data_IF_721039391944
#
_entry.id   IF_721039391944
#
_cell.length_a   1.000
_cell.length_b   1.000
_cell.length_c   1.000
_cell.angle_alpha   90.00
_cell.angle_beta   90.00
_cell.angle_gamma   90.00
#
_symmetry.space_group_name_H-M   'P 1'
#
loop_
_entity.id
_entity.type
_entity.pdbx_description
1 polymer ?
#
# COMPACT_ATOMS: atom_id res chain seq x y z
N UNK A 1 -1.42 20.47 2.25
CA UNK A 1 -2.20 19.31 2.48
C UNK A 1 -1.53 18.52 1.70
N UNK A 2 -1.00 16.84 2.39
CA UNK A 2 -0.41 15.93 1.75
C UNK A 2 -0.90 15.54 1.37
N UNK A 3 -1.22 14.94 -0.45
CA UNK A 3 -2.55 14.09 -0.75
C UNK A 3 -1.90 13.06 -0.53
N UNK A 4 -2.57 12.10 -0.82
CA UNK A 4 -2.64 10.19 -0.28
C UNK A 4 -3.51 9.84 -1.53
N UNK A 5 -2.58 8.51 -1.97
CA UNK A 5 -3.93 7.71 -2.48
C UNK A 5 -3.60 6.28 -2.03
N UNK A 6 -4.78 5.84 -1.51
CA UNK A 6 -5.04 4.62 -1.02
C UNK A 6 -5.14 3.39 -1.74
N UNK A 7 -4.99 2.57 -2.46
CA UNK A 7 -5.13 1.04 -3.18
C UNK A 7 -5.67 0.13 -2.39
N UNK A 8 -5.97 -1.18 -2.62
CA UNK A 8 -6.00 -1.95 -1.73
C UNK A 8 -5.99 -3.26 -2.78
N UNK A 9 -5.30 -4.54 -2.08
CA UNK A 9 -5.38 -5.83 -2.71
C UNK A 9 -5.79 -6.78 -1.86
N UNK A 10 -7.03 -7.67 -2.36
CA UNK A 10 -8.04 -8.70 -1.29
C UNK A 10 -7.05 -9.84 -1.06
N UNK A 11 -6.00 -10.22 -1.41
CA UNK A 11 -4.93 -10.82 -0.63
C UNK A 11 -4.38 -10.77 0.35
N UNK A 12 -3.74 -11.46 1.76
CA UNK A 12 -3.28 -10.80 2.26
C UNK A 12 -1.61 -11.22 2.91
N UNK A 13 -0.94 -10.52 1.95
CA UNK A 13 0.39 -10.39 1.53
C UNK A 13 1.56 -9.44 1.15
N UNK A 14 1.13 -8.65 2.24
CA UNK A 14 1.92 -7.22 2.41
C UNK A 14 3.24 -7.42 1.77
N UNK A 15 3.92 -8.62 2.39
CA UNK A 15 5.42 -8.43 2.07
C UNK A 15 5.28 -8.59 0.27
N UNK A 16 4.45 -9.78 -0.04
CA UNK A 16 4.59 -10.00 -1.70
C UNK A 16 4.56 -8.75 -2.72
N UNK A 17 3.13 -8.37 -1.89
CA UNK A 17 2.93 -6.94 -2.98
C UNK A 17 3.89 -5.63 -2.79
N UNK A 18 4.60 -5.64 -1.39
CA UNK A 18 5.60 -4.70 -1.35
C UNK A 18 6.83 -5.23 -2.62
N UNK A 19 6.97 -6.37 -2.49
CA UNK A 19 7.93 -6.90 -3.70
C UNK A 19 7.50 -6.85 -5.16
N UNK A 20 6.26 -7.41 -5.45
CA UNK A 20 6.06 -7.11 -6.80
C UNK A 20 6.35 -5.35 -7.75
N UNK A 21 5.71 -4.33 -6.52
CA UNK A 21 5.59 -2.98 -6.44
C UNK A 21 7.48 -2.66 -6.85
N UNK A 22 8.12 -3.65 -5.74
CA UNK A 22 9.52 -2.98 -5.82
C UNK A 22 10.09 -3.72 -7.10
N UNK A 23 9.65 -5.20 -7.15
CA UNK A 23 10.42 -5.19 -8.66
C UNK A 23 9.91 -4.27 -10.15
N UNK A 24 8.75 -3.85 -10.08
CA UNK A 24 8.05 -2.96 -11.10
C UNK A 24 8.47 -1.46 -11.01
N UNK A 25 9.12 -1.12 -9.94
CA UNK A 25 9.67 0.33 -9.72
C UNK A 25 10.59 0.20 -9.71
N UNK A 26 11.56 -0.98 -9.35
CA UNK A 26 13.06 -0.69 -9.72
C UNK A 26 13.55 -0.27 -7.73
N UNK A 27 13.02 -0.34 -7.00
CA UNK A 27 13.08 -0.22 -5.75
C UNK A 27 13.07 -1.36 -4.46
N UNK A 28 13.66 -1.03 -3.69
CA UNK A 28 13.57 -2.26 -2.09
C UNK A 28 12.91 -2.08 -0.92
N UNK A 29 11.72 -2.16 -0.92
CA UNK A 29 11.22 -1.98 0.35
C UNK A 29 11.51 -2.57 1.38
N UNK A 30 11.85 -1.81 2.61
CA UNK A 30 11.96 -2.06 3.49
C UNK A 30 10.81 -2.44 4.66
N UNK A 31 10.97 -3.81 5.34
CA UNK A 31 10.30 -4.16 6.55
C UNK A 31 10.50 -3.50 7.69
N UNK A 32 9.09 -2.88 8.13
CA UNK A 32 9.63 -1.92 9.46
C UNK A 32 8.42 -2.82 10.53
N UNK A 33 9.01 -2.75 11.93
CA UNK A 33 8.37 -4.09 12.76
C UNK A 33 7.83 -2.50 13.27
N UNK A 34 6.53 -2.50 14.02
CA UNK A 34 6.03 -1.73 14.97
C UNK A 34 4.88 -2.03 15.79
N UNK A 35 5.42 -2.46 16.81
CA UNK A 35 4.40 -2.78 17.85
C UNK A 35 3.07 -2.16 17.94
N UNK A 36 2.55 -0.74 17.21
CA UNK A 36 1.62 -0.18 17.05
C UNK A 36 0.57 -0.38 15.75
N UNK A 37 1.77 -0.69 14.72
CA UNK A 37 0.77 -0.32 13.40
C UNK A 37 0.58 -1.76 12.51
N UNK A 38 1.41 -2.61 13.55
CA UNK A 38 1.50 -3.82 12.91
C UNK A 38 2.53 -3.99 11.60
N UNK A 39 3.32 -5.23 11.08
CA UNK A 39 4.44 -4.91 10.49
C UNK A 39 4.13 -4.30 9.15
N UNK A 40 4.85 -3.08 8.69
CA UNK A 40 4.56 -2.88 7.22
C UNK A 40 6.11 -2.77 6.44
N UNK A 41 5.73 -2.73 5.16
CA UNK A 41 6.86 -2.68 4.03
C UNK A 41 6.72 -1.25 3.66
N UNK A 42 8.03 -0.22 3.74
CA UNK A 42 8.13 1.06 3.25
C UNK A 42 9.27 0.93 2.46
N UNK A 43 8.89 2.05 0.94
CA UNK A 43 9.61 2.66 0.00
C UNK A 43 9.79 3.74 -0.42
N UNK A 44 11.25 4.91 -0.51
CA UNK A 44 10.53 5.59 -1.53
C UNK A 44 10.78 5.50 -2.85
N UNK A 45 9.66 5.75 -3.97
CA UNK A 45 9.59 6.02 -5.26
C UNK A 45 9.39 7.45 -5.81
N UNK A 46 10.58 7.57 -6.13
CA UNK A 46 10.45 9.10 -6.73
C UNK A 46 10.50 10.13 -5.23
N UNK A 47 9.52 11.02 -5.47
CA UNK A 47 9.31 11.57 -4.14
C UNK A 47 8.17 11.08 -3.42
N UNK A 48 7.48 10.15 -3.75
CA UNK A 48 6.36 9.81 -2.78
C UNK A 48 7.00 8.78 -1.67
N UNK A 49 6.34 8.62 -0.57
CA UNK A 49 6.41 7.58 -0.09
C UNK A 49 5.18 6.55 -0.17
N UNK A 50 5.72 5.12 -0.33
CA UNK A 50 4.98 3.96 -0.24
C UNK A 50 4.57 3.01 1.06
N UNK A 51 4.31 2.91 1.43
CA UNK A 51 3.67 1.66 3.00
C UNK A 51 2.41 1.02 1.94
N UNK A 52 2.87 -0.50 2.39
CA UNK A 52 1.94 -1.78 2.08
C UNK A 52 1.98 -1.69 3.87
N UNK A 53 0.91 -2.28 3.96
CA UNK A 53 0.66 -3.10 5.47
C UNK A 53 -0.74 -4.06 5.39
N UNK A 54 -1.03 -4.84 6.41
CA UNK A 54 -2.30 -5.50 6.57
C UNK A 54 -3.20 -4.46 6.89
N UNK A 55 -4.12 -5.02 6.62
CA UNK A 55 -5.82 -4.27 7.39
C UNK A 55 -6.39 -5.40 8.90
N UNK A 56 -5.70 -4.93 9.74
CA UNK A 56 -6.69 -4.37 10.34
C UNK A 56 -5.61 -2.98 11.62
N UNK A 57 -4.81 -2.20 11.15
CA UNK A 57 -4.05 -1.05 11.45
C UNK A 57 -4.98 0.02 12.05
N UNK A 58 -5.73 0.41 12.91
CA UNK A 58 -6.50 1.65 13.31
C UNK A 58 -5.48 2.56 13.16
N UNK A 59 -4.68 2.90 12.86
CA UNK A 59 -3.62 4.34 13.14
C UNK A 59 -3.64 5.72 11.95
N UNK A 60 -4.77 5.75 11.38
CA UNK A 60 -5.37 6.88 10.63
C UNK A 60 -6.12 6.82 9.57
N UNK A 61 -6.75 6.03 9.19
CA UNK A 61 -7.43 5.99 7.58
C UNK A 61 -8.91 5.13 8.58
N UNK A 62 -10.28 5.47 8.59
CA UNK A 62 -11.61 5.01 8.95
C UNK A 62 -11.31 3.78 8.37
N UNK A 63 -11.52 2.54 9.32
CA UNK A 63 -12.06 1.05 8.29
C UNK A 63 -13.42 1.47 7.73
N UNK A 64 -13.25 1.85 6.58
CA UNK A 64 -14.85 2.28 6.07
C UNK A 64 -14.93 0.83 5.62
N UNK A 65 -16.41 1.06 5.53
CA UNK A 65 -17.23 -0.36 5.16
C UNK A 65 -16.86 -1.16 3.82
N UNK A 66 -16.44 -0.22 2.83
CA UNK A 66 -16.06 -0.76 1.67
C UNK A 66 -15.07 -0.87 1.51
N UNK A 67 -13.71 -1.01 2.57
CA UNK A 67 -12.09 -1.33 2.90
C UNK A 67 -12.17 -3.19 3.39
N UNK A 68 -13.26 -3.77 3.25
CA UNK A 68 -13.45 -4.69 4.20
C UNK A 68 -12.92 -5.82 3.63
N UNK A 69 -13.32 -5.73 2.14
CA UNK A 69 -12.72 -6.77 1.50
C UNK A 69 -11.17 -7.05 0.78
N UNK A 70 -10.87 -5.94 1.33
CA UNK A 70 -8.92 -5.96 1.12
C UNK A 70 -8.17 -6.32 2.32
N UNK A 71 -7.61 -7.40 2.23
CA UNK A 71 -6.44 -7.33 3.56
C UNK A 71 -5.02 -6.62 3.58
N UNK A 72 -4.85 -6.35 2.42
CA UNK A 72 -3.25 -5.65 2.25
C UNK A 72 -4.00 -4.11 1.79
N UNK A 73 -3.24 -3.38 2.24
CA UNK A 73 -3.72 -1.72 1.79
C UNK A 73 -2.44 -1.18 1.16
N UNK A 74 -2.55 -0.68 0.44
CA UNK A 74 -0.75 -0.05 0.25
C UNK A 74 -1.34 1.69 -0.20
N UNK A 75 -0.72 2.40 1.05
CA UNK A 75 -1.04 4.13 1.25
C UNK A 75 0.39 4.58 0.88
N UNK A 76 0.16 5.66 -0.76
CA UNK A 76 1.03 6.55 -1.38
C UNK A 76 1.14 8.15 -0.98
N UNK A 77 1.60 8.43 0.11
CA UNK A 77 2.34 10.00 0.87
C UNK A 77 3.09 10.52 -0.51
N UNK A 78 2.40 11.65 -1.36
CA UNK A 78 3.41 12.25 -2.34
C UNK A 78 2.53 13.18 -3.07
N UNK A 79 3.44 13.61 -3.97
CA UNK A 79 2.78 14.75 -5.55
C UNK A 79 2.16 13.54 -6.48
N UNK A 80 1.21 14.41 -7.41
CA UNK A 80 -0.03 13.72 -8.25
C UNK A 80 0.56 12.20 -8.94
N UNK A 81 1.50 11.83 -9.47
CA UNK A 81 2.33 10.91 -10.16
C UNK A 81 2.62 10.07 -9.54
N UNK A 82 2.32 9.68 -8.13
CA UNK A 82 2.62 7.99 -7.48
C UNK A 82 3.05 7.01 -8.43
N UNK A 83 3.48 6.50 -8.06
CA UNK A 83 3.71 4.90 -8.17
C UNK A 83 2.80 4.54 -9.39
N UNK A 84 2.67 3.64 -10.88
CA UNK A 84 1.78 3.28 -11.32
C UNK A 84 1.43 1.86 -11.09
N UNK A 85 0.96 1.43 -10.06
CA UNK A 85 1.06 0.27 -9.17
C UNK A 85 -0.71 -0.11 -9.21
N UNK A 86 -1.67 0.94 -9.74
CA UNK A 86 -2.96 -0.11 -10.55
C UNK A 86 -3.25 -0.81 -11.03
N UNK A 87 -3.64 -1.61 -11.06
CA UNK A 87 -3.69 -3.10 -11.95
C UNK A 87 -2.55 -4.23 -11.92
N UNK A 88 -2.08 -4.23 -10.91
CA UNK A 88 -0.39 -5.05 -10.61
C UNK A 88 -1.07 -6.28 -10.08
N UNK A 89 -0.61 -7.62 -10.41
CA UNK A 89 -1.12 -8.70 -9.66
C UNK A 89 -0.50 -8.98 -9.28
N UNK A 90 -1.03 -9.69 -7.70
CA UNK A 90 -0.09 -10.14 -6.84
C UNK A 90 -0.90 -11.20 -6.14
N UNK A 91 -0.40 -12.77 -5.89
CA UNK A 91 -0.76 -13.77 -5.54
C UNK A 91 -2.36 -13.87 -5.78
N UNK A 92 -2.25 -13.25 -7.51
CA UNK A 92 -4.00 -13.81 -8.34
C UNK A 92 -4.45 -12.39 -8.28
N UNK A 93 -4.71 -11.80 -7.25
CA UNK A 93 -5.23 -10.64 -6.89
C UNK A 93 -4.73 -9.07 -7.52
N UNK A 94 -5.76 -8.19 -8.04
CA UNK A 94 -5.27 -7.10 -8.63
C UNK A 94 -5.06 -6.14 -7.75
N UNK A 95 -4.11 -5.31 -7.50
CA UNK A 95 -4.09 -3.57 -6.83
C UNK A 95 -5.36 -3.06 -7.33
N UNK A 96 -6.61 -2.30 -6.58
CA UNK A 96 -7.40 -1.71 -7.02
C UNK A 96 -7.43 -0.53 -6.73
N UNK A 97 -7.53 0.67 -6.73
CA UNK A 97 -7.41 2.16 -6.22
C UNK A 97 -8.80 2.57 -5.40
N UNK A 98 -8.33 2.74 -4.33
CA UNK A 98 -9.62 2.72 -3.72
C UNK A 98 -10.04 4.67 -3.03
N UNK A 99 -9.18 5.53 -2.86
CA UNK A 99 -9.45 6.68 -3.04
C UNK A 99 -8.25 7.49 -3.27
N UNK A 100 -8.88 8.64 -4.23
CA UNK A 100 -7.97 9.75 -4.47
C UNK A 100 -8.02 10.96 -3.59
N UNK A 101 -7.10 11.07 -2.53
CA UNK A 101 -7.08 12.84 -2.08
C UNK A 101 -6.90 14.06 -3.28
#
# INVERSE_FOLDING_TARGET
>A
MTRHVLFGIRAHVPGEAAAAIGRQSGCVFEQRESHYAGDYWTARIGSAVVKVMTQPDSYGDPVEGEFLAYRTLIRVDGEQSGPQIEGLVVDGHSVERLRTA
#
